data_IF_612643397811
#
_entry.id   IF_612643397811
#
_cell.length_a   1.000
_cell.length_b   1.000
_cell.length_c   1.000
_cell.angle_alpha   90.00
_cell.angle_beta   90.00
_cell.angle_gamma   90.00
#
_symmetry.space_group_name_H-M   'P 1'
#
loop_
_entity.id
_entity.type
_entity.pdbx_description
1 polymer ?
#
# COMPACT_ATOMS: atom_id res chain seq x y z
N UNK A 1 10.93 9.87 1.73
CA UNK A 1 11.25 9.73 0.75
C UNK A 1 11.02 10.90 -0.40
N UNK A 2 9.61 11.06 -0.13
CA UNK A 2 9.00 11.49 -1.02
C UNK A 2 9.64 13.67 -1.09
N UNK A 3 10.01 13.82 0.20
CA UNK A 3 10.43 15.21 -0.02
C UNK A 3 11.91 14.83 -1.39
N UNK A 4 12.78 14.16 -1.28
CA UNK A 4 13.95 14.33 -1.88
C UNK A 4 13.62 13.71 -3.30
N UNK A 5 12.70 13.26 -3.91
CA UNK A 5 12.44 13.43 -5.29
C UNK A 5 11.96 14.30 -5.48
N UNK A 6 10.89 15.40 -5.11
CA UNK A 6 10.59 16.86 -5.22
C UNK A 6 11.24 17.64 -5.44
N UNK A 7 12.82 17.98 -4.24
CA UNK A 7 13.79 18.62 -4.42
C UNK A 7 14.87 18.28 -5.72
N UNK A 8 14.73 16.79 -5.94
CA UNK A 8 15.44 16.40 -7.21
C UNK A 8 15.61 16.33 -8.60
N UNK A 9 13.86 16.34 -8.53
CA UNK A 9 13.37 16.77 -9.90
C UNK A 9 13.42 18.36 -10.53
N UNK A 10 12.99 19.02 -9.23
CA UNK A 10 13.14 20.51 -9.03
C UNK A 10 14.72 21.43 -9.49
N UNK A 11 15.37 20.41 -9.01
CA UNK A 11 17.06 20.68 -9.18
C UNK A 11 17.42 20.49 -10.12
N UNK A 12 16.82 19.37 -10.86
CA UNK A 12 17.57 18.95 -12.47
C UNK A 12 18.25 18.10 -12.52
N UNK A 13 18.34 17.44 -10.79
CA UNK A 13 19.89 16.11 -10.70
C UNK A 13 19.38 14.85 -11.37
N UNK A 14 18.06 15.02 -11.34
CA UNK A 14 17.65 13.73 -12.45
C UNK A 14 17.74 14.26 -13.83
N UNK A 15 18.23 14.01 -14.69
CA UNK A 15 18.39 14.21 -16.25
C UNK A 15 18.56 13.09 -17.03
N UNK A 16 18.46 11.94 -16.74
CA UNK A 16 18.30 10.75 -17.28
C UNK A 16 17.03 10.41 -17.17
N UNK A 17 15.96 10.27 -18.10
CA UNK A 17 14.07 10.12 -18.05
C UNK A 17 14.38 8.84 -17.15
N UNK A 18 15.10 7.53 -17.31
CA UNK A 18 15.07 6.43 -17.03
C UNK A 18 15.09 6.30 -15.30
N UNK A 19 16.38 7.18 -14.94
CA UNK A 19 16.77 7.21 -13.26
C UNK A 19 15.71 8.10 -12.74
N UNK A 20 14.85 9.39 -13.97
CA UNK A 20 13.47 9.67 -12.75
C UNK A 20 12.41 8.79 -12.94
N UNK A 21 12.25 8.02 -13.59
CA UNK A 21 11.23 6.57 -13.81
C UNK A 21 11.33 5.97 -12.52
N UNK A 22 12.90 5.31 -12.04
CA UNK A 22 13.15 4.48 -11.25
C UNK A 22 13.03 5.22 -10.21
N UNK A 23 13.03 6.82 -9.84
CA UNK A 23 12.79 7.33 -8.64
C UNK A 23 11.70 7.60 -8.26
N UNK A 24 10.72 7.87 -9.44
CA UNK A 24 9.27 7.60 -9.52
C UNK A 24 8.99 6.88 -8.69
N UNK A 25 9.07 5.60 -9.36
CA UNK A 25 8.41 4.30 -9.02
C UNK A 25 8.91 3.79 -7.07
N UNK A 26 10.09 3.98 -7.11
CA UNK A 26 10.32 3.80 -5.30
C UNK A 26 9.89 4.68 -4.61
N UNK A 27 9.50 6.22 -4.65
CA UNK A 27 9.11 6.84 -4.07
C UNK A 27 7.64 6.86 -4.23
N UNK A 28 7.30 6.66 -4.72
CA UNK A 28 5.23 6.28 -4.82
C UNK A 28 5.04 4.64 -4.33
N UNK A 29 5.71 3.65 -4.82
CA UNK A 29 5.37 2.52 -4.20
C UNK A 29 5.65 2.09 -2.72
N UNK A 30 6.93 2.92 -2.19
CA UNK A 30 7.54 3.14 -0.64
C UNK A 30 6.38 4.10 0.43
N UNK A 31 5.34 5.28 -0.37
CA UNK A 31 4.95 6.26 0.02
C UNK A 31 3.36 5.77 0.57
N UNK A 32 3.67 5.41 2.08
CA UNK A 32 1.78 5.00 2.39
C UNK A 32 1.18 5.57 2.75
N UNK A 33 1.01 7.05 2.30
CA UNK A 33 0.19 8.15 2.30
C UNK A 33 0.73 9.29 1.43
N UNK A 34 0.08 8.59 0.02
CA UNK A 34 0.52 9.72 -1.15
C UNK A 34 0.41 10.94 -1.45
N UNK A 35 -0.97 11.44 -0.42
CA UNK A 35 -1.70 11.96 -0.22
C UNK A 35 -1.49 13.44 1.36
N UNK A 36 -0.37 12.87 2.03
CA UNK A 36 0.55 13.61 3.08
C UNK A 36 1.97 14.35 2.48
N UNK A 37 2.46 12.71 1.41
CA UNK A 37 3.65 12.93 0.95
C UNK A 37 4.05 14.57 -0.22
N UNK A 38 2.76 14.66 -0.76
CA UNK A 38 2.51 15.71 -1.75
C UNK A 38 0.84 16.01 -2.32
N UNK A 39 0.82 16.95 -2.97
CA UNK A 39 -0.63 16.87 -3.20
C UNK A 39 -0.83 16.05 -4.70
N UNK A 40 -2.48 15.85 -4.90
CA UNK A 40 -2.67 14.82 -6.00
C UNK A 40 -1.78 15.95 -7.32
N UNK A 41 -2.29 16.97 -7.71
CA UNK A 41 -1.87 18.17 -9.32
C UNK A 41 0.01 17.52 -9.04
N UNK A 42 0.46 17.62 -7.78
CA UNK A 42 2.10 17.36 -7.94
C UNK A 42 2.30 16.37 -8.06
N UNK A 43 1.72 14.97 -7.82
CA UNK A 43 2.11 13.34 -8.08
C UNK A 43 1.58 13.35 -9.58
N UNK A 44 0.37 13.71 -10.47
CA UNK A 44 0.34 13.90 -11.74
C UNK A 44 1.04 14.70 -12.55
N UNK A 45 1.41 15.87 -11.57
CA UNK A 45 2.41 16.31 -12.53
C UNK A 45 3.84 15.80 -12.82
N UNK A 46 4.47 14.80 -11.71
CA UNK A 46 5.18 13.85 -12.08
C UNK A 46 5.53 13.02 -12.67
N UNK A 47 4.27 12.29 -12.54
CA UNK A 47 3.66 10.73 -13.55
C UNK A 47 4.23 11.52 -15.06
N UNK A 48 3.68 13.01 -15.19
CA UNK A 48 3.15 13.31 -17.02
C UNK A 48 4.78 14.25 -16.80
N UNK A 49 5.93 14.10 -16.11
CA UNK A 49 6.96 14.06 -16.54
C UNK A 49 7.51 13.40 -17.09
N UNK A 50 7.37 11.75 -16.43
CA UNK A 50 7.92 10.70 -16.62
C UNK A 50 6.79 9.67 -18.35
N UNK A 51 6.39 10.17 -18.25
CA UNK A 51 5.78 9.94 -19.60
C UNK A 51 5.77 10.47 -20.90
N UNK A 52 5.52 9.63 -21.88
CA UNK A 52 5.48 10.01 -23.55
C UNK A 52 3.75 10.16 -23.86
N UNK A 53 3.79 10.33 -25.08
CA UNK A 53 2.36 10.88 -25.35
C UNK A 53 1.83 9.20 -26.21
N UNK A 54 0.88 8.60 -25.41
CA UNK A 54 0.77 7.45 -25.90
C UNK A 54 0.85 6.63 -25.04
N UNK A 55 1.58 6.57 -23.85
CA UNK A 55 2.02 5.49 -22.75
C UNK A 55 1.81 5.87 -21.52
N UNK A 56 2.07 4.74 -20.62
CA UNK A 56 1.84 4.40 -19.71
C UNK A 56 3.13 3.96 -18.92
N UNK A 57 3.17 3.74 -17.94
CA UNK A 57 4.47 4.05 -16.69
C UNK A 57 4.41 2.21 -16.29
N UNK A 58 4.83 0.98 -16.67
CA UNK A 58 4.64 -0.10 -16.22
C UNK A 58 6.18 -0.56 -15.15
N UNK A 59 5.88 -0.27 -14.01
CA UNK A 59 6.93 -0.13 -12.93
C UNK A 59 8.08 0.53 -13.77
N UNK A 60 9.14 0.60 -14.13
CA UNK A 60 10.33 1.99 -14.39
C UNK A 60 9.69 1.90 -16.03
N UNK A 61 9.30 1.48 -16.60
CA UNK A 61 9.65 0.56 -18.25
C UNK A 61 8.05 1.62 -19.05
N UNK A 62 8.06 2.31 -20.19
CA UNK A 62 7.11 2.89 -20.59
C UNK A 62 6.44 2.13 -22.00
N UNK A 63 5.18 1.63 -21.62
CA UNK A 63 4.04 0.93 -22.35
C UNK A 63 3.21 1.31 -23.27
N UNK A 64 2.56 0.90 -24.57
CA UNK A 64 2.04 2.01 -24.88
C UNK A 64 0.43 1.83 -24.47
N UNK A 65 -0.54 3.12 -24.08
CA UNK A 65 -1.68 2.57 -23.71
C UNK A 65 -2.46 1.54 -24.66
N UNK A 66 -2.40 1.55 -26.06
CA UNK A 66 -2.98 0.54 -26.02
C UNK A 66 -2.85 -0.90 -26.10
N UNK A 67 -1.57 -1.25 -25.17
CA UNK A 67 -1.60 -2.73 -24.66
C UNK A 67 -2.71 -2.97 -23.35
N UNK A 68 -3.17 -1.99 -22.83
CA UNK A 68 -4.38 -2.09 -21.96
C UNK A 68 -5.90 -2.15 -22.87
N UNK A 69 -6.57 -3.21 -21.59
CA UNK A 69 -8.20 -3.05 -22.43
C UNK A 69 -8.53 -1.66 -22.40
N UNK A 70 -9.56 -1.83 -22.63
CA UNK A 70 -10.29 -0.46 -23.39
C UNK A 70 -10.84 0.51 -22.13
N UNK A 71 -11.35 -0.45 -20.80
CA UNK A 71 -11.94 -0.52 -19.87
C UNK A 71 -11.34 -1.08 -19.12
N UNK A 72 -11.05 -0.57 -17.42
CA UNK A 72 -10.25 -1.60 -16.51
C UNK A 72 -10.87 -1.06 -14.97
N UNK A 73 -12.20 -2.28 -15.06
CA UNK A 73 -12.33 -2.24 -13.86
C UNK A 73 -11.54 -2.26 -12.11
N UNK A 74 -11.54 -1.25 -11.58
CA UNK A 74 -11.09 -1.19 -10.72
C UNK A 74 -11.23 -0.16 -9.44
N UNK A 75 -10.59 -0.80 -7.97
CA UNK A 75 -10.87 -0.44 -6.36
C UNK A 75 -10.37 0.70 -6.06
N UNK A 76 -10.87 1.40 -4.84
CA UNK A 76 -10.33 2.22 -3.77
C UNK A 76 -10.93 2.22 -2.71
N UNK A 77 -10.12 1.76 -1.76
CA UNK A 77 -10.47 2.13 -0.24
C UNK A 77 -10.01 3.36 -0.18
N UNK A 78 -11.19 4.47 0.23
CA UNK A 78 -10.78 5.91 0.76
C UNK A 78 -11.92 6.12 2.43
N UNK A 79 -11.71 7.02 2.88
CA UNK A 79 -12.48 7.77 3.90
C UNK A 79 -13.33 8.69 2.92
N UNK A 80 -14.33 8.89 3.45
CA UNK A 80 -15.36 10.10 2.76
C UNK A 80 -15.00 11.38 2.84
N UNK A 81 -15.08 11.63 1.08
CA UNK A 81 -14.03 12.89 0.84
C UNK A 81 -12.33 12.87 0.21
N UNK A 82 -13.05 11.77 -0.27
CA UNK A 82 -11.16 11.21 -0.27
C UNK A 82 -11.28 9.91 -1.58
N UNK A 83 -12.54 9.70 -2.10
CA UNK A 83 -12.52 8.85 -3.32
C UNK A 83 -11.69 9.36 -4.67
N UNK A 84 -11.61 10.69 -5.00
CA UNK A 84 -10.52 11.38 -5.91
C UNK A 84 -9.30 10.85 -5.65
N UNK A 85 -9.00 10.12 -4.94
CA UNK A 85 -7.18 9.92 -4.96
C UNK A 85 -6.89 9.39 -6.57
N UNK A 86 -5.75 9.20 -6.49
CA UNK A 86 -5.14 8.82 -7.79
C UNK A 86 -4.89 7.10 -7.72
N UNK A 87 -4.68 6.61 -6.28
CA UNK A 87 -3.98 4.93 -6.53
C UNK A 87 -5.24 4.20 -6.41
N UNK A 88 -5.78 3.07 -7.11
CA UNK A 88 -6.72 2.44 -7.79
C UNK A 88 -5.91 0.40 -7.25
N UNK A 89 -6.44 -0.19 -7.52
CA UNK A 89 -6.01 -1.98 -7.13
C UNK A 89 -7.24 -2.27 -8.24
N UNK A 90 -6.98 -3.17 -8.94
CA UNK A 90 -7.83 -4.61 -9.64
C UNK A 90 -8.34 -5.38 -8.55
N UNK A 91 -7.58 -5.64 -7.47
CA UNK A 91 -7.82 -6.41 -6.55
C UNK A 91 -8.52 -6.21 -5.36
N UNK A 92 -10.24 -6.48 -5.58
CA UNK A 92 -11.09 -6.16 -4.75
C UNK A 92 -10.67 -6.50 -3.30
N UNK A 93 -9.74 -7.78 -3.28
CA UNK A 93 -9.64 -7.98 -1.87
C UNK A 93 -8.75 -7.16 -0.96
N UNK A 94 -7.67 -6.75 -1.70
CA UNK A 94 -6.84 -5.70 -1.11
C UNK A 94 -7.20 -4.20 -0.64
N UNK A 95 -8.50 -3.94 -1.69
CA UNK A 95 -9.54 -2.85 -1.40
C UNK A 95 -9.93 -3.16 0.00
N UNK A 96 -10.60 -4.26 0.12
CA UNK A 96 -11.25 -4.66 0.83
C UNK A 96 -10.10 -4.35 2.27
N UNK A 97 -8.86 -5.03 2.54
CA UNK A 97 -8.33 -4.98 3.24
C UNK A 97 -7.26 -3.38 3.90
N UNK A 98 -7.73 -2.45 2.90
CA UNK A 98 -7.34 -1.28 3.10
C UNK A 98 -8.44 -0.71 3.59
N UNK A 99 -9.97 -0.70 3.12
CA UNK A 99 -11.19 -0.48 3.83
C UNK A 99 -11.29 -1.00 5.40
N UNK A 100 -10.94 -2.00 5.27
CA UNK A 100 -11.03 -2.72 7.33
C UNK A 100 -10.24 -2.27 8.00
N UNK A 101 -8.76 -2.33 7.31
CA UNK A 101 -7.44 -1.98 8.61
C UNK A 101 -7.48 -0.54 8.75
N UNK A 102 -7.69 0.21 7.41
CA UNK A 102 -8.04 2.14 8.08
C UNK A 102 -9.12 2.21 8.95
N UNK A 103 -9.87 1.68 8.84
CA UNK A 103 -11.21 1.81 8.96
C UNK A 103 -11.00 1.70 11.30
N UNK A 104 -10.24 0.64 11.64
CA UNK A 104 -9.34 0.47 12.84
C UNK A 104 -8.60 1.71 13.38
N UNK A 105 -7.46 2.35 12.21
CA UNK A 105 -6.67 2.88 12.71
C UNK A 105 -7.13 4.53 12.98
N UNK A 106 -8.48 4.71 11.77
CA UNK A 106 -8.44 6.37 11.50
C UNK A 106 -9.83 6.57 12.32
N UNK A 107 -10.74 5.93 13.02
CA UNK A 107 -11.58 5.59 13.71
C UNK A 107 -12.60 6.28 12.91
N UNK A 108 -12.87 5.77 11.41
CA UNK A 108 -13.53 6.61 10.41
C UNK A 108 -13.77 5.60 9.45
N UNK A 109 -15.13 5.42 9.11
CA UNK A 109 -15.38 4.28 7.83
C UNK A 109 -15.15 4.49 6.62
N UNK A 110 -13.69 3.62 6.33
CA UNK A 110 -13.28 3.69 4.98
C UNK A 110 -14.26 3.05 3.61
N UNK A 111 -14.84 3.49 3.03
CA UNK A 111 -15.64 3.20 1.78
C UNK A 111 -14.61 2.51 0.61
N UNK A 112 -15.19 1.30 0.18
CA UNK A 112 -14.57 0.77 -0.81
C UNK A 112 -15.81 1.59 -2.55
N UNK A 113 -14.85 2.07 -3.24
CA UNK A 113 -15.05 2.73 -4.53
C UNK A 113 -14.43 1.90 -5.41
N UNK A 114 -15.54 1.37 -6.38
CA UNK A 114 -15.39 0.74 -8.05
C UNK A 114 -15.65 1.69 -8.80
N UNK A 115 -14.39 1.95 -10.44
CA UNK A 115 -15.17 2.30 -11.55
C UNK A 115 -14.25 1.57 -12.71
N UNK A 116 -14.98 1.70 -13.66
CA UNK A 116 -14.76 0.88 -15.28
C UNK A 116 -13.65 2.43 -15.56
N UNK A 117 -12.67 2.15 -15.23
CA UNK A 117 -11.02 3.37 -15.80
C UNK A 117 -11.36 3.61 -17.54
N UNK A 118 -11.35 4.34 -18.42
CA UNK A 118 -10.95 4.31 -19.54
C UNK A 118 -9.37 4.62 -19.33
N UNK A 119 -8.94 3.15 -20.32
CA UNK A 119 -7.27 2.87 -20.51
C UNK A 119 -6.39 3.98 -20.87
N UNK A 120 -7.10 5.20 -21.34
CA UNK A 120 -6.61 7.06 -21.64
C UNK A 120 -6.55 7.79 -20.17
N UNK A 121 -6.80 7.31 -19.10
CA UNK A 121 -6.84 7.57 -18.12
C UNK A 121 -5.65 7.03 -17.01
N UNK A 122 -5.24 6.27 -17.66
CA UNK A 122 -4.04 5.32 -16.64
C UNK A 122 -2.99 5.63 -17.09
N UNK A 123 -2.20 6.38 -16.23
CA UNK A 123 -0.98 6.59 -16.03
C UNK A 123 0.55 5.91 -15.72
N UNK A 124 -0.35 4.95 -14.38
CA UNK A 124 0.54 3.90 -14.41
C UNK A 124 0.36 2.73 -13.66
N UNK A 125 1.11 1.57 -13.65
CA UNK A 125 0.65 0.48 -12.83
C UNK A 125 1.91 -0.17 -12.17
N UNK A 126 2.23 -1.11 -11.24
CA UNK A 126 2.88 -1.14 -10.44
C UNK A 126 2.43 -2.91 -9.09
N UNK A 127 2.75 -3.98 -10.11
CA UNK A 127 2.47 -5.14 -9.27
C UNK A 127 3.76 -5.73 -8.83
N UNK A 128 5.01 -5.89 -9.56
CA UNK A 128 6.08 -6.79 -9.26
C UNK A 128 6.55 -6.59 -7.97
N UNK A 129 6.49 -5.12 -7.36
CA UNK A 129 7.09 -4.74 -5.95
C UNK A 129 6.24 -5.75 -4.97
N UNK A 130 5.04 -5.49 -4.97
CA UNK A 130 3.76 -5.50 -4.07
C UNK A 130 3.19 -6.75 -3.87
N UNK A 131 2.69 -7.50 -5.01
CA UNK A 131 1.42 -7.91 -5.86
C UNK A 131 0.34 -7.24 -5.51
N UNK A 132 0.41 -6.22 -5.39
CA UNK A 132 -1.11 -5.14 -5.17
C UNK A 132 -1.85 -4.97 -6.52
N UNK A 133 -1.56 -5.28 -7.64
CA UNK A 133 -1.75 -4.54 -8.96
C UNK A 133 -2.61 -3.14 -9.02
N UNK A 134 -1.42 -2.80 -8.39
CA UNK A 134 -1.38 -0.57 -8.21
C UNK A 134 -1.99 -0.25 -9.67
N UNK A 135 -3.00 0.58 -9.60
CA UNK A 135 -2.96 1.37 -11.03
C UNK A 135 -3.13 3.16 -10.78
N UNK A 136 -2.20 3.67 -11.18
CA UNK A 136 -2.49 5.16 -10.66
C UNK A 136 -2.80 5.77 -11.84
N UNK A 137 -4.41 6.00 -11.25
CA UNK A 137 -5.16 6.84 -12.11
C UNK A 137 -5.07 8.24 -12.43
N UNK A 138 -5.40 9.01 -13.80
CA UNK A 138 -5.83 10.76 -13.24
C UNK A 138 -7.27 10.70 -13.62
N UNK A 139 -8.03 10.80 -12.47
CA UNK A 139 -9.11 10.85 -12.01
C UNK A 139 -9.77 12.39 -12.82
N UNK A 140 -9.16 13.34 -12.83
CA UNK A 140 -9.28 14.40 -13.45
C UNK A 140 -9.73 14.46 -14.62
N UNK A 141 -9.59 13.11 -15.30
CA UNK A 141 -9.98 12.77 -16.73
C UNK A 141 -11.37 11.75 -17.05
N UNK A 142 -11.83 11.41 -15.53
CA UNK A 142 -13.32 10.72 -15.24
C UNK A 142 -14.36 11.62 -14.87
N UNK A 143 -15.62 11.47 -15.45
CA UNK A 143 -16.76 12.00 -15.01
C UNK A 143 -16.81 11.93 -13.44
N UNK A 144 -17.57 12.02 -11.80
CA UNK A 144 -17.61 12.03 -10.96
C UNK A 144 -19.09 10.87 -10.92
N UNK A 145 -19.52 11.03 -11.77
CA UNK A 145 -20.58 9.62 -11.91
C UNK A 145 -20.30 8.33 -11.87
N UNK A 146 -19.03 8.03 -12.70
CA UNK A 146 -18.02 7.09 -12.95
C UNK A 146 -17.94 6.16 -11.43
N UNK A 147 -17.85 6.85 -10.67
CA UNK A 147 -17.34 6.10 -9.39
C UNK A 147 -18.59 5.65 -9.18
N UNK A 148 -18.53 4.56 -8.60
CA UNK A 148 -19.47 3.80 -7.28
C UNK A 148 -19.21 3.27 -6.01
N UNK A 149 -19.77 3.76 -4.63
CA UNK A 149 -19.60 2.96 -3.70
C UNK A 149 -19.97 1.65 -3.58
N UNK A 150 -18.85 0.60 -3.62
CA UNK A 150 -19.13 -0.84 -3.20
C UNK A 150 -19.94 -1.16 -1.88
N UNK A 151 -21.30 -1.42 -1.79
CA UNK A 151 -22.02 -1.45 -0.54
C UNK A 151 -21.53 -2.90 0.31
N UNK A 152 -20.96 -2.70 1.68
CA UNK A 152 -20.60 -3.28 2.78
C UNK A 152 -21.57 -4.79 1.77
N UNK A 153 -23.27 -5.48 1.72
CA UNK A 153 -23.45 -6.40 1.38
C UNK A 153 -22.98 -6.77 0.36
N UNK A 154 -22.67 -6.35 -0.91
CA UNK A 154 -21.83 -6.89 -1.88
C UNK A 154 -20.30 -7.04 -1.61
N UNK A 155 -19.61 -7.04 -0.51
CA UNK A 155 -18.20 -6.93 -0.53
C UNK A 155 -18.32 -8.51 -0.35
N UNK A 156 -19.05 -9.43 0.70
CA UNK A 156 -18.70 -11.16 0.90
C UNK A 156 -18.47 -11.86 -0.87
N UNK A 157 -19.87 -11.24 -1.57
CA UNK A 157 -19.21 -12.11 -2.38
C UNK A 157 -18.64 -11.74 -4.01
N UNK A 158 -17.88 -10.54 -3.40
CA UNK A 158 -16.25 -10.02 -4.19
C UNK A 158 -14.95 -10.33 -3.64
N UNK A 159 -15.26 -10.77 -2.39
CA UNK A 159 -13.73 -11.57 -1.74
C UNK A 159 -13.89 -13.02 -2.50
N UNK A 160 -14.86 -13.57 -2.38
CA UNK A 160 -15.26 -14.81 -2.40
C UNK A 160 -15.43 -15.33 -4.28
N UNK A 161 -15.01 -14.21 -4.81
CA UNK A 161 -14.72 -14.63 -6.42
C UNK A 161 -13.31 -14.74 -6.59
N UNK A 162 -13.05 -16.24 -6.83
CA UNK A 162 -11.61 -15.79 -7.65
C UNK A 162 -11.35 -15.02 -9.01
N UNK A 163 -10.60 -14.58 -9.00
CA UNK A 163 -10.35 -13.63 -10.30
C UNK A 163 -10.14 -14.73 -11.55
N UNK A 164 -11.44 -15.34 -11.82
CA UNK A 164 -11.74 -15.67 -12.74
C UNK A 164 -11.19 -14.65 -14.48
N UNK A 165 -10.14 -14.72 -14.44
CA UNK A 165 -9.49 -14.82 -16.42
C UNK A 165 -7.99 -14.35 -16.67
N UNK A 166 -7.05 -14.81 -16.20
CA UNK A 166 -5.82 -14.81 -17.23
C UNK A 166 -5.34 -15.97 -16.88
N UNK A 167 -5.21 -16.87 -17.85
CA UNK A 167 -4.58 -18.34 -17.57
C UNK A 167 -2.88 -18.44 -17.17
N UNK A 168 -2.77 -19.29 -16.55
CA UNK A 168 -1.44 -19.79 -16.11
C UNK A 168 -1.40 -21.17 -15.04
N UNK A 169 -1.24 -22.23 -15.44
CA UNK A 169 -1.50 -23.66 -14.17
C UNK A 169 -0.83 -23.24 -13.00
N UNK A 170 -1.41 -24.16 -11.80
CA UNK A 170 -1.00 -23.76 -10.45
C UNK A 170 0.65 -24.78 -10.40
N UNK A 171 1.01 -23.53 -10.00
CA UNK A 171 2.64 -24.24 -8.94
C UNK A 171 2.01 -24.62 -8.04
N UNK A 172 2.53 -25.82 -7.59
CA UNK A 172 2.13 -26.21 -6.37
C UNK A 172 2.93 -25.95 -5.05
N UNK A 173 2.70 -24.66 -4.30
CA UNK A 173 3.41 -24.52 -2.72
C UNK A 173 3.57 -25.38 -1.88
N UNK A 174 5.01 -25.79 -1.84
CA UNK A 174 5.64 -26.16 -0.93
C UNK A 174 5.53 -25.40 0.65
N UNK A 175 5.74 -26.45 1.53
CA UNK A 175 5.14 -26.19 2.55
C UNK A 175 5.30 -24.91 3.39
N UNK A 176 4.47 -23.75 3.42
CA UNK A 176 5.52 -22.36 4.61
C UNK A 176 5.29 -22.75 5.51
N UNK A 177 6.12 -22.70 6.12
CA UNK A 177 7.12 -22.52 7.84
C UNK A 177 5.76 -21.99 8.94
N UNK A 178 5.57 -22.29 10.17
CA UNK A 178 4.54 -21.68 10.63
C UNK A 178 4.87 -20.46 11.47
N UNK A 179 3.77 -19.76 11.41
CA UNK A 179 3.54 -18.31 11.83
C UNK A 179 4.66 -18.07 13.52
N UNK A 180 5.07 -19.15 13.90
CA UNK A 180 5.52 -19.16 15.44
C UNK A 180 6.70 -18.78 14.93
N UNK A 181 7.59 -19.17 13.78
CA UNK A 181 9.20 -18.73 13.38
C UNK A 181 9.35 -17.61 12.97
N UNK A 182 8.27 -16.65 12.76
CA UNK A 182 8.62 -15.88 11.46
C UNK A 182 9.05 -14.53 12.71
N UNK A 183 8.60 -14.04 13.74
CA UNK A 183 8.10 -13.00 14.48
C UNK A 183 9.78 -12.69 15.33
N UNK A 184 10.41 -13.79 15.56
CA UNK A 184 11.84 -13.46 16.12
C UNK A 184 12.68 -12.98 15.39
N UNK A 185 12.97 -12.48 13.92
CA UNK A 185 14.19 -11.88 13.31
C UNK A 185 13.06 -10.64 13.53
N UNK A 186 11.96 -10.10 13.80
CA UNK A 186 11.28 -8.66 14.22
C UNK A 186 11.60 -8.41 15.18
N UNK A 187 11.54 -8.89 16.23
CA UNK A 187 11.86 -8.57 17.73
C UNK A 187 13.21 -8.54 17.92
N UNK A 188 14.07 -9.29 17.39
CA UNK A 188 15.48 -9.23 17.40
C UNK A 188 16.49 -7.42 16.76
N UNK A 189 15.38 -7.22 15.41
CA UNK A 189 15.71 -6.05 14.48
C UNK A 189 15.04 -5.03 15.16
N UNK A 190 13.93 -5.06 16.34
CA UNK A 190 13.14 -3.70 17.24
C UNK A 190 14.68 -3.43 18.56
N UNK A 191 14.77 -4.72 18.74
CA UNK A 191 15.91 -4.90 20.19
C UNK A 191 17.19 -3.98 19.73
N UNK A 192 17.87 -4.01 18.52
CA UNK A 192 19.51 -3.60 17.92
C UNK A 192 19.24 -2.62 17.69
N UNK A 193 17.60 -2.12 16.84
CA UNK A 193 17.77 -0.39 16.55
C UNK A 193 18.08 0.29 17.46
N UNK A 194 19.27 1.47 17.20
CA UNK A 194 18.99 2.27 18.52
C UNK A 194 18.23 3.82 18.22
N UNK A 195 17.05 3.84 18.84
CA UNK A 195 16.11 4.84 19.19
C UNK A 195 16.32 5.58 20.13
N UNK A 196 15.15 6.60 20.53
CA UNK A 196 14.75 7.81 21.68
C UNK A 196 13.44 6.88 21.54
N UNK A 197 13.61 5.54 21.65
CA UNK A 197 12.03 5.01 21.65
C UNK A 197 11.40 6.07 20.30
N UNK A 198 9.77 5.13 20.20
CA UNK A 198 9.26 5.35 19.01
C UNK A 198 7.73 5.97 19.68
N UNK A 199 6.91 6.51 18.62
CA UNK A 199 6.15 6.80 19.26
C UNK A 199 5.25 6.00 18.06
N UNK A 200 3.98 6.05 18.37
CA UNK A 200 2.88 4.46 17.74
C UNK A 200 3.11 4.68 16.19
N UNK A 201 3.03 5.55 15.56
CA UNK A 201 3.08 6.03 14.19
C UNK A 201 4.50 5.43 13.72
N UNK A 202 5.67 5.44 14.41
CA UNK A 202 6.87 4.96 14.10
C UNK A 202 6.91 3.46 14.39
N UNK A 203 6.70 2.75 15.25
CA UNK A 203 6.51 1.61 15.58
C UNK A 203 5.82 0.69 14.58
N UNK A 204 4.70 1.38 15.03
CA UNK A 204 3.67 0.57 13.01
C UNK A 204 4.58 0.30 11.81
N UNK A 205 4.76 1.53 11.70
CA UNK A 205 5.79 1.98 10.09
C UNK A 205 6.82 0.93 10.37
N UNK A 206 7.90 0.75 11.75
CA UNK A 206 9.14 -0.47 11.68
C UNK A 206 8.70 -1.68 11.30
N UNK A 207 7.46 -2.24 12.00
CA UNK A 207 6.79 -3.45 12.04
C UNK A 207 6.74 -3.50 10.14
N UNK A 208 6.05 -3.09 9.75
CA UNK A 208 5.64 -3.10 8.16
C UNK A 208 6.78 -2.58 7.42
N UNK A 209 7.98 -2.20 7.55
CA UNK A 209 9.51 -2.14 7.02
C UNK A 209 9.77 -3.25 7.08
N UNK A 210 10.05 -3.91 8.35
CA UNK A 210 10.46 -5.55 8.68
C UNK A 210 9.68 -6.38 8.22
N UNK A 211 8.87 -6.22 7.81
CA UNK A 211 7.48 -7.31 7.22
C UNK A 211 7.97 -8.42 6.51
N UNK A 212 9.22 -8.49 5.65
CA UNK A 212 9.86 -8.76 4.47
C UNK A 212 10.30 -10.28 5.27
N UNK A 213 9.37 -11.35 3.91
CA UNK A 213 9.25 -12.54 4.41
C UNK A 213 8.73 -12.90 5.73
N UNK A 214 7.55 -12.31 6.27
CA UNK A 214 6.81 -12.45 7.24
C UNK A 214 5.26 -13.02 6.32
N UNK A 215 4.65 -13.41 7.13
CA UNK A 215 3.17 -14.00 6.74
C UNK A 215 2.28 -12.98 7.61
N UNK A 216 0.81 -12.94 6.80
CA UNK A 216 0.17 -11.99 6.90
C UNK A 216 -0.08 -12.07 8.80
N UNK A 217 0.00 -13.11 8.46
CA UNK A 217 -1.00 -13.49 10.20
C UNK A 217 0.34 -13.14 11.17
N UNK A 218 1.33 -13.27 10.98
CA UNK A 218 2.36 -13.03 11.95
C UNK A 218 2.88 -11.74 12.09
N UNK A 219 2.30 -10.65 11.00
CA UNK A 219 2.30 -9.38 10.85
C UNK A 219 1.20 -8.77 11.68
N UNK A 220 -0.19 -9.27 11.66
CA UNK A 220 -1.38 -9.18 12.09
C UNK A 220 -0.59 -9.20 13.74
N UNK A 221 -0.16 -10.23 14.22
CA UNK A 221 -0.14 -10.68 15.87
C UNK A 221 0.85 -9.54 16.04
N UNK A 222 1.72 -9.12 15.33
CA UNK A 222 3.29 -8.08 15.71
C UNK A 222 2.38 -6.38 15.96
N UNK A 223 1.48 -6.18 15.13
CA UNK A 223 0.62 -4.99 14.96
C UNK A 223 -0.41 -5.17 16.31
N UNK A 224 -1.03 -5.71 16.59
CA UNK A 224 -2.31 -5.55 17.80
C UNK A 224 -1.54 -5.59 19.11
N UNK A 225 -0.23 -6.44 19.22
CA UNK A 225 1.01 -6.08 20.54
C UNK A 225 1.31 -4.60 20.01
N UNK A 226 2.10 -3.98 19.86
CA UNK A 226 2.21 -2.43 19.51
C UNK A 226 0.90 -1.83 19.71
N UNK A 227 -0.72 -2.00 19.67
CA UNK A 227 -1.34 -1.56 19.94
C UNK A 227 -1.73 -1.41 20.82
N UNK A 228 -2.18 -2.89 21.31
CA UNK A 228 -2.54 -3.33 22.95
C UNK A 228 -1.52 -2.23 23.56
N UNK A 229 0.34 -2.03 23.65
CA UNK A 229 0.97 -1.65 24.47
C UNK A 229 0.65 -0.35 24.53
N UNK A 230 0.50 0.80 23.01
CA UNK A 230 -0.13 2.33 23.31
C UNK A 230 -1.13 2.57 23.86
N UNK A 231 -2.03 1.45 24.11
CA UNK A 231 -3.25 1.78 24.28
C UNK A 231 -3.29 1.81 26.67
N UNK A 232 -2.49 0.75 26.41
CA UNK A 232 -2.25 0.65 28.13
C UNK A 232 -0.87 1.78 28.56
N UNK A 233 -0.31 2.01 28.09
CA UNK A 233 1.25 2.63 28.40
C UNK A 233 0.75 4.70 28.21
N UNK A 234 0.22 5.23 27.88
CA UNK A 234 -0.70 5.90 27.50
C UNK A 234 -0.32 6.41 25.75
N UNK A 235 -1.22 6.91 25.21
CA UNK A 235 -1.11 7.20 23.96
C UNK A 235 -0.28 8.43 22.99
N UNK A 236 0.32 9.00 23.99
CA UNK A 236 1.26 9.97 23.78
C UNK A 236 2.44 9.99 23.87
N UNK A 237 2.92 8.54 24.54
CA UNK A 237 4.43 8.61 25.28
C UNK A 237 5.00 8.15 23.56
N UNK A 238 6.44 8.05 23.85
CA UNK A 238 7.63 7.19 23.57
C UNK A 238 7.86 6.08 24.00
N UNK A 239 7.89 4.92 23.27
CA UNK A 239 8.24 3.62 24.42
C UNK A 239 9.44 2.86 23.58
N UNK A 240 10.21 2.39 24.27
CA UNK A 240 11.50 1.85 23.71
C UNK A 240 11.17 0.50 22.99
N UNK A 241 12.59 0.35 21.96
CA UNK A 241 12.31 -0.60 21.62
C UNK A 241 12.53 -1.99 22.28
N UNK A 242 13.03 -1.89 23.42
CA UNK A 242 13.26 -3.35 23.81
C UNK A 242 11.36 -3.19 24.77
N UNK A 243 10.63 -2.22 24.80
CA UNK A 243 9.45 -2.54 25.41
C UNK A 243 8.35 -3.16 24.40
N UNK A 244 8.80 -2.71 23.27
CA UNK A 244 8.19 -3.18 21.92
C UNK A 244 8.40 -4.40 21.30
N UNK A 245 9.69 -5.23 21.74
CA UNK A 245 10.33 -6.13 21.65
C UNK A 245 9.26 -7.66 22.57
N UNK A 246 9.13 -7.19 23.58
CA UNK A 246 8.60 -7.43 25.06
C UNK A 246 7.14 -8.13 24.60
N UNK A 247 6.71 -6.53 23.78
CA UNK A 247 5.42 -7.01 23.33
C UNK A 247 4.77 -7.70 22.39
N UNK A 248 5.94 -7.97 21.20
CA UNK A 248 5.40 -8.76 20.37
C UNK A 248 5.82 -9.98 20.75
N UNK A 249 7.07 -10.20 21.57
CA UNK A 249 7.18 -11.80 22.20
C UNK A 249 6.17 -12.14 22.85
N UNK A 250 5.79 -11.36 23.70
CA UNK A 250 4.50 -11.89 24.43
C UNK A 250 3.14 -12.11 23.90
N UNK A 251 3.50 -11.42 22.45
CA UNK A 251 1.75 -11.83 21.51
C UNK A 251 2.10 -12.96 20.75
N UNK A 252 3.23 -13.61 20.59
CA UNK A 252 3.62 -14.65 20.38
C UNK A 252 3.69 -15.74 20.95
N UNK A 253 3.87 -15.92 22.49
CA UNK A 253 3.62 -17.06 23.38
C UNK A 253 2.05 -17.48 23.66
N UNK A 254 1.26 -16.06 23.35
CA UNK A 254 -0.62 -15.88 23.75
C UNK A 254 -0.96 -16.72 22.32
N UNK A 255 -0.46 -16.66 21.13
CA UNK A 255 -1.17 -17.62 20.25
C UNK A 255 -0.45 -19.05 19.62
N UNK A 256 0.67 -19.60 20.66
CA UNK A 256 1.07 -20.99 20.52
C UNK A 256 0.46 -22.05 22.27
N UNK A 257 -0.36 -21.26 22.59
CA UNK A 257 -1.61 -22.40 23.16
C UNK A 257 -3.15 -22.31 22.99
#
# INVERSE_FOLDING_TARGET
MSALLVEAAGAGILSDPREFRIALEDTWTSTEWPGRAATRELWLALFEMALELGTYLEETELRPVQALPETLSVYRAAAAGHEDGISWTQSFEKAHWFATRLSVVARRPHRIFKMDAPRNAIIAAFDQSRGEQEYVINTTLIEDTARREVRPEEWEYLVERPAFETLGEPELIGMREPVIEQLGPLEATVRETPTEGYSRAEAVGFVLRSAHGMTTDAVVVALDAIEELYQAEAPGRRLSGMTLANAIATAQDDKSE
#
